data_IF_355868025521
#
_entry.id   IF_355868025521
#
_cell.length_a   1.000
_cell.length_b   1.000
_cell.length_c   1.000
_cell.angle_alpha   90.00
_cell.angle_beta   90.00
_cell.angle_gamma   90.00
#
_symmetry.space_group_name_H-M   'P 1'
#
loop_
_entity.id
_entity.type
_entity.pdbx_description
1 polymer ?
#
# COMPACT_ATOMS: atom_id res chain seq x y z
N UNK A 1 -18.14 -3.54 18.77
CA UNK A 1 -18.17 -5.21 18.34
C UNK A 1 -17.23 -5.42 20.04
N UNK A 2 -18.38 -6.54 20.02
CA UNK A 2 -17.73 -7.49 21.49
C UNK A 2 -16.83 -8.74 21.18
N UNK A 3 -15.63 -8.77 20.90
CA UNK A 3 -15.24 -10.25 20.56
C UNK A 3 -14.29 -10.57 22.36
N UNK A 4 -14.68 -12.04 22.81
CA UNK A 4 -13.87 -12.19 24.10
C UNK A 4 -13.61 -11.01 25.51
N UNK A 5 -14.89 -10.50 25.71
CA UNK A 5 -15.35 -9.51 27.05
C UNK A 5 -14.68 -8.11 26.28
N UNK A 6 -13.58 -7.90 24.76
CA UNK A 6 -13.31 -6.55 24.61
C UNK A 6 -14.15 -5.80 24.03
N UNK A 7 -14.52 -4.74 24.63
CA UNK A 7 -15.53 -3.85 23.14
C UNK A 7 -14.65 -3.40 22.26
N UNK A 8 -14.14 -3.42 21.38
CA UNK A 8 -13.57 -2.52 19.91
C UNK A 8 -14.75 -1.89 19.24
N UNK A 9 -14.10 -0.51 19.75
CA UNK A 9 -14.97 0.57 19.01
C UNK A 9 -14.57 1.37 17.87
N UNK A 10 -15.75 1.19 16.52
CA UNK A 10 -15.19 1.76 15.41
C UNK A 10 -16.01 2.85 15.33
N UNK A 11 -15.39 4.22 14.86
CA UNK A 11 -15.74 5.45 14.63
C UNK A 11 -16.31 5.46 13.04
N UNK A 12 -17.65 5.84 13.10
CA UNK A 12 -18.35 5.61 11.83
C UNK A 12 -17.70 7.36 11.24
N UNK A 13 -16.84 6.99 9.80
CA UNK A 13 -16.30 7.85 8.95
C UNK A 13 -17.78 8.72 7.81
N UNK A 14 -18.48 8.09 7.70
CA UNK A 14 -18.98 8.62 6.55
C UNK A 14 -20.25 7.31 5.94
N UNK A 15 -21.72 7.68 5.39
CA UNK A 15 -22.17 6.55 5.10
C UNK A 15 -23.08 6.87 3.82
N UNK A 16 -23.27 6.09 3.12
CA UNK A 16 -23.55 6.10 1.64
C UNK A 16 -25.01 5.09 1.52
N UNK A 17 -26.20 5.33 1.73
CA UNK A 17 -27.13 4.63 1.46
C UNK A 17 -26.73 3.64 2.70
N UNK A 18 -26.98 2.25 2.05
CA UNK A 18 -26.70 0.90 2.86
C UNK A 18 -25.39 0.62 3.31
N UNK A 19 -24.62 1.61 3.16
CA UNK A 19 -22.91 1.86 3.41
C UNK A 19 -22.66 2.38 4.33
N UNK A 20 -21.89 1.78 4.97
CA UNK A 20 -20.97 2.54 6.31
C UNK A 20 -19.54 2.49 6.11
N UNK A 21 -19.13 3.51 6.61
CA UNK A 21 -17.80 3.78 6.47
C UNK A 21 -17.10 3.90 7.45
N UNK A 22 -16.03 2.61 7.89
CA UNK A 22 -15.58 2.88 9.41
C UNK A 22 -14.29 3.21 9.50
N UNK A 23 -13.77 4.76 10.44
CA UNK A 23 -12.62 4.98 10.76
C UNK A 23 -12.08 4.19 11.76
N UNK A 24 -10.35 4.27 11.60
CA UNK A 24 -9.54 3.51 13.09
C UNK A 24 -8.54 4.28 13.49
N UNK A 25 -8.42 4.54 13.95
CA UNK A 25 -7.08 5.59 14.54
C UNK A 25 -5.80 4.77 15.16
N UNK A 26 -5.95 3.54 15.12
CA UNK A 26 -4.73 2.13 15.45
C UNK A 26 -4.44 1.14 14.68
N UNK A 27 -3.58 0.97 14.71
CA UNK A 27 -2.84 -0.65 14.15
C UNK A 27 -3.97 -1.64 14.12
N UNK A 28 -3.83 -1.70 15.70
CA UNK A 28 -4.64 -3.33 16.08
C UNK A 28 -6.08 -3.19 15.34
N UNK A 29 -6.67 -1.79 15.33
CA UNK A 29 -8.06 -1.89 14.88
C UNK A 29 -8.31 -1.68 13.65
N UNK A 30 -7.01 -1.26 13.16
CA UNK A 30 -7.13 -1.45 11.67
C UNK A 30 -6.93 -3.07 11.28
N UNK A 31 -5.78 -3.99 11.39
CA UNK A 31 -5.76 -5.50 11.87
C UNK A 31 -7.04 -6.32 11.67
N UNK A 32 -7.80 -5.66 12.86
CA UNK A 32 -9.45 -6.17 13.36
C UNK A 32 -10.05 -5.73 12.56
N UNK A 33 -10.54 -4.64 12.08
CA UNK A 33 -10.86 -4.12 10.30
C UNK A 33 -11.18 -5.23 9.20
N UNK A 34 -9.81 -5.33 9.04
CA UNK A 34 -9.35 -6.29 8.23
C UNK A 34 -9.82 -8.09 8.07
N UNK A 35 -9.62 -8.98 9.28
CA UNK A 35 -9.87 -9.77 9.70
C UNK A 35 -11.19 -9.93 9.67
N UNK A 36 -11.77 -10.35 8.33
CA UNK A 36 -12.87 -10.59 8.22
C UNK A 36 -13.58 -11.69 8.76
N UNK A 37 -13.04 -12.54 9.18
CA UNK A 37 -13.34 -14.06 9.82
C UNK A 37 -13.74 -13.83 11.06
N UNK A 38 -13.46 -12.54 11.68
CA UNK A 38 -13.69 -11.75 12.96
C UNK A 38 -15.34 -11.40 13.11
N UNK A 39 -15.85 -10.77 11.67
CA UNK A 39 -16.92 -9.99 12.05
C UNK A 39 -18.18 -10.69 12.08
N UNK A 40 -19.06 -10.64 12.97
CA UNK A 40 -20.43 -11.29 12.64
C UNK A 40 -21.02 -11.23 11.31
N UNK A 41 -22.00 -11.62 10.56
CA UNK A 41 -22.45 -11.90 9.58
C UNK A 41 -23.96 -11.46 9.82
N UNK A 42 -24.16 -11.48 10.83
CA UNK A 42 -25.62 -10.74 11.44
C UNK A 42 -25.67 -9.61 12.77
N UNK A 43 -26.30 -7.91 12.29
CA UNK A 43 -26.33 -7.33 14.29
C UNK A 43 -27.72 -7.35 13.96
N UNK A 44 -28.46 -7.04 15.03
CA UNK A 44 -29.44 -6.85 14.79
C UNK A 44 -30.41 -7.92 13.56
N UNK A 45 -30.35 -9.01 13.46
CA UNK A 45 -31.61 -9.21 12.38
C UNK A 45 -30.63 -8.84 11.12
N UNK A 46 -29.92 -7.75 11.05
CA UNK A 46 -29.85 -7.59 9.74
C UNK A 46 -28.50 -8.15 9.08
N UNK A 47 -28.35 -8.97 8.03
CA UNK A 47 -27.41 -9.21 7.52
C UNK A 47 -26.04 -8.35 7.23
N UNK A 48 -24.78 -8.02 7.49
CA UNK A 48 -23.67 -7.30 7.37
C UNK A 48 -23.11 -7.71 6.56
N UNK A 49 -22.52 -7.26 5.40
CA UNK A 49 -21.19 -7.78 4.51
C UNK A 49 -20.18 -6.45 4.81
N UNK A 50 -18.84 -7.10 4.92
CA UNK A 50 -17.55 -6.33 5.19
C UNK A 50 -17.33 -6.19 3.90
N UNK A 51 -17.12 -4.75 3.29
CA UNK A 51 -16.54 -4.74 2.28
C UNK A 51 -15.00 -4.88 2.70
N UNK A 52 -13.96 -5.01 1.66
CA UNK A 52 -12.30 -4.91 1.96
C UNK A 52 -11.84 -3.65 2.07
N UNK A 53 -11.22 -2.79 2.72
CA UNK A 53 -10.23 -1.77 1.49
C UNK A 53 -9.34 -2.71 0.26
N UNK A 54 -9.85 -1.91 -0.99
CA UNK A 54 -8.96 -2.55 -2.31
C UNK A 54 -7.64 -1.89 -1.82
N UNK A 55 -7.36 -1.21 -1.10
CA UNK A 55 -5.89 -1.22 -0.61
C UNK A 55 -5.58 -1.94 1.03
N UNK A 56 -4.77 -2.25 0.65
CA UNK A 56 -4.51 -2.85 2.66
C UNK A 56 -3.16 -1.66 2.74
N UNK A 57 -3.09 -1.04 4.07
CA UNK A 57 -2.05 -0.15 4.36
C UNK A 57 -0.26 -0.78 3.90
N UNK A 58 0.45 0.35 3.92
CA UNK A 58 1.87 -0.43 3.64
C UNK A 58 2.52 -0.59 4.95
N UNK A 59 1.92 -0.61 6.34
CA UNK A 59 2.33 -0.60 7.74
C UNK A 59 1.74 -2.48 7.84
N UNK A 60 1.25 -3.36 7.05
CA UNK A 60 0.91 -4.47 7.23
C UNK A 60 1.99 -5.24 5.77
N UNK A 61 2.85 -4.35 5.17
CA UNK A 61 3.35 -4.88 4.17
C UNK A 61 5.13 -5.43 4.28
N UNK A 62 4.98 -6.57 4.04
CA UNK A 62 6.45 -6.82 4.34
C UNK A 62 7.03 -7.32 3.26
N UNK A 63 8.69 -7.00 3.04
CA UNK A 63 9.17 -7.68 1.88
C UNK A 63 10.25 -8.61 1.55
N UNK A 64 10.64 -10.03 1.35
CA UNK A 64 11.33 -11.11 1.24
C UNK A 64 12.25 -10.47 0.55
N UNK A 65 13.49 -10.07 0.94
CA UNK A 65 14.51 -9.82 0.01
C UNK A 65 15.53 -10.63 -0.46
N UNK A 66 16.32 -10.79 -1.45
CA UNK A 66 17.67 -11.14 -1.75
C UNK A 66 16.87 -12.94 -2.11
N UNK A 67 15.80 -13.00 -2.51
CA UNK A 67 15.54 -14.29 -2.86
C UNK A 67 16.20 -15.02 -4.70
N UNK A 68 16.89 -16.26 -4.31
CA UNK A 68 17.53 -16.63 -5.32
C UNK A 68 16.92 -16.81 -6.74
N UNK A 69 17.53 -16.49 -7.80
CA UNK A 69 17.00 -16.90 -9.44
C UNK A 69 16.19 -17.77 -9.33
N UNK A 70 17.61 -18.99 -8.45
CA UNK A 70 16.63 -20.28 -9.59
C UNK A 70 15.37 -21.09 -8.40
N UNK A 71 14.92 -19.97 -8.10
CA UNK A 71 13.27 -20.29 -6.60
C UNK A 71 12.47 -19.71 -7.85
N UNK A 72 11.40 -20.01 -8.57
CA UNK A 72 10.39 -19.93 -9.20
C UNK A 72 9.63 -18.84 -8.69
N UNK A 73 8.12 -18.28 -8.64
CA UNK A 73 7.25 -17.19 -8.09
C UNK A 73 6.46 -18.62 -7.07
N UNK A 74 6.05 -19.15 -8.10
CA UNK A 74 4.44 -20.17 -7.50
C UNK A 74 5.21 -20.79 -6.15
N UNK A 75 6.46 -21.44 -6.51
CA UNK A 75 7.10 -21.99 -5.10
C UNK A 75 7.74 -21.34 -4.09
N UNK A 76 8.26 -20.02 -4.29
CA UNK A 76 8.47 -18.95 -3.44
C UNK A 76 6.96 -18.28 -2.71
N UNK A 77 5.58 -18.67 -3.31
CA UNK A 77 4.31 -17.83 -2.89
C UNK A 77 3.72 -18.89 -1.54
N UNK A 78 4.66 -20.58 -1.94
CA UNK A 78 3.65 -21.66 -0.90
C UNK A 78 5.00 -21.50 -0.18
N UNK A 79 6.19 -21.63 -0.18
CA UNK A 79 7.04 -21.65 0.92
C UNK A 79 6.70 -20.47 1.92
N UNK A 80 6.32 -19.16 1.19
CA UNK A 80 5.52 -17.56 2.17
C UNK A 80 4.66 -18.08 2.95
N UNK A 81 3.81 -18.79 2.34
CA UNK A 81 2.14 -19.27 3.09
C UNK A 81 2.12 -20.26 3.91
N UNK A 82 3.50 -21.33 4.13
CA UNK A 82 3.39 -21.94 5.02
C UNK A 82 4.80 -21.77 6.44
N UNK A 83 5.85 -20.63 5.84
CA UNK A 83 5.69 -20.27 7.30
C UNK A 83 5.04 -18.80 8.02
N UNK A 84 4.10 -18.42 6.57
CA UNK A 84 3.44 -17.15 7.49
C UNK A 84 1.90 -17.68 6.83
N UNK A 85 1.01 -18.27 7.59
CA UNK A 85 -0.38 -18.50 7.04
C UNK A 85 -1.75 -17.34 6.51
N UNK A 86 -0.87 -16.30 7.21
CA UNK A 86 -1.87 -14.85 7.40
C UNK A 86 -1.58 -13.85 5.65
N UNK A 87 -0.29 -14.45 5.21
CA UNK A 87 0.42 -13.99 4.00
C UNK A 87 -0.32 -13.98 2.66
N UNK A 88 -0.19 -12.35 2.24
CA UNK A 88 -1.12 -12.53 0.82
C UNK A 88 -1.08 -11.84 -0.40
N UNK A 89 -1.14 -11.66 -1.52
CA UNK A 89 -0.06 -10.90 -2.42
C UNK A 89 0.88 -10.90 -2.79
N UNK A 90 1.60 -12.11 -2.69
CA UNK A 90 2.87 -12.13 -2.81
C UNK A 90 3.03 -12.09 -4.72
N UNK A 91 4.41 -11.28 -4.77
CA UNK A 91 4.55 -11.05 -5.94
C UNK A 91 6.30 -10.61 -5.90
N UNK A 92 6.51 -10.84 -7.22
CA UNK A 92 7.95 -10.79 -7.47
C UNK A 92 8.03 -9.15 -8.12
N UNK A 93 9.26 -8.30 -7.41
CA UNK A 93 9.52 -6.76 -8.06
C UNK A 93 10.18 -7.25 -9.58
N UNK A 94 9.09 -6.48 -10.31
CA UNK A 94 10.08 -6.47 -11.62
C UNK A 94 11.33 -5.46 -11.76
N UNK A 95 12.24 -5.61 -11.61
CA UNK A 95 13.18 -4.46 -11.88
C UNK A 95 13.69 -4.01 -13.35
N UNK A 96 14.02 -2.68 -13.54
CA UNK A 96 14.29 -2.53 -14.71
C UNK A 96 15.55 -3.17 -15.06
N UNK A 97 16.46 -2.62 -14.11
CA UNK A 97 18.08 -3.79 -14.38
C UNK A 97 18.24 -5.08 -13.86
N UNK A 98 18.08 -6.41 -14.80
CA UNK A 98 18.65 -7.48 -14.60
C UNK A 98 19.65 -7.86 -12.89
N UNK A 99 18.92 -8.22 -11.64
CA UNK A 99 19.41 -8.54 -10.35
C UNK A 99 19.95 -9.85 -10.44
N UNK A 100 21.05 -10.42 -9.35
CA UNK A 100 21.23 -11.54 -9.28
C UNK A 100 20.20 -12.49 -8.45
N UNK A 101 19.21 -11.22 -7.68
CA UNK A 101 18.47 -11.94 -6.60
C UNK A 101 17.10 -10.66 -7.35
N UNK A 102 16.32 -11.46 -6.53
CA UNK A 102 15.00 -10.91 -6.72
C UNK A 102 14.28 -10.39 -4.96
N UNK A 103 13.26 -9.53 -5.23
CA UNK A 103 12.64 -9.19 -4.06
C UNK A 103 10.92 -9.42 -4.26
N UNK A 104 10.23 -10.28 -3.07
CA UNK A 104 9.16 -10.58 -3.16
C UNK A 104 7.98 -9.79 -1.96
N UNK A 105 7.82 -8.70 -2.67
CA UNK A 105 6.57 -8.25 -1.40
C UNK A 105 5.39 -8.87 -1.03
N UNK A 106 4.89 -8.62 0.04
CA UNK A 106 4.02 -9.15 0.51
C UNK A 106 2.86 -8.71 1.47
N UNK A 107 1.76 -9.08 1.94
CA UNK A 107 0.71 -8.19 3.05
C UNK A 107 0.55 -9.66 4.21
N UNK A 108 0.63 -9.35 5.69
CA UNK A 108 0.65 -10.02 6.59
C UNK A 108 -0.55 -9.50 7.09
N UNK A 109 -1.91 -10.62 7.14
CA UNK A 109 -3.17 -9.69 8.10
C UNK A 109 -3.00 -9.87 9.62
N UNK A 110 -2.44 -10.65 9.57
CA UNK A 110 -2.25 -11.00 11.20
C UNK A 110 -0.96 -10.01 11.99
N UNK A 111 -1.36 -9.30 12.89
CA UNK A 111 -1.01 -8.30 13.22
C UNK A 111 0.74 -8.76 14.72
N UNK A 112 0.07 -10.26 14.81
CA UNK A 112 0.79 -11.28 15.74
C UNK A 112 2.11 -11.22 14.56
N UNK A 113 1.83 -12.32 13.96
CA UNK A 113 2.43 -12.89 12.69
C UNK A 113 3.76 -11.86 12.13
N UNK A 114 2.58 -10.50 11.74
CA UNK A 114 3.45 -9.41 11.12
C UNK A 114 4.44 -8.94 11.89
N UNK A 115 4.40 -8.69 13.64
CA UNK A 115 5.57 -8.18 14.24
C UNK A 115 6.05 -9.02 14.67
N UNK A 116 6.12 -10.79 15.20
CA UNK A 116 6.99 -11.71 14.85
C UNK A 116 7.65 -12.02 13.79
N UNK A 117 7.00 -12.06 12.84
CA UNK A 117 8.03 -12.06 11.70
C UNK A 117 9.03 -10.78 11.16
N UNK A 118 8.72 -9.82 11.52
CA UNK A 118 9.49 -8.72 11.65
C UNK A 118 10.78 -8.79 12.39
N UNK A 119 10.29 -9.19 13.64
CA UNK A 119 11.13 -9.21 14.87
C UNK A 119 12.15 -10.30 14.72
N UNK A 120 12.02 -11.19 13.81
CA UNK A 120 12.81 -11.94 13.48
C UNK A 120 13.68 -11.81 12.28
N UNK A 121 13.16 -10.77 11.37
CA UNK A 121 13.84 -10.02 10.33
C UNK A 121 14.41 -10.80 9.08
N UNK A 122 13.84 -12.10 9.12
CA UNK A 122 14.30 -13.42 8.08
C UNK A 122 13.45 -14.52 7.90
N UNK A 123 12.96 -14.98 7.20
CA UNK A 123 12.47 -16.38 6.59
C UNK A 123 12.96 -17.07 6.10
N UNK A 124 12.75 -18.31 6.15
CA UNK A 124 13.72 -19.63 5.64
C UNK A 124 12.54 -20.21 3.79
N UNK A 125 13.24 -19.74 3.30
CA UNK A 125 13.23 -20.43 1.33
C UNK A 125 13.59 -21.21 1.48
N UNK A 126 13.59 -22.47 1.63
CA UNK A 126 14.35 -23.94 1.36
C UNK A 126 15.11 -23.99 2.71
N UNK A 127 16.33 -24.00 1.89
CA UNK A 127 17.59 -24.12 2.88
C UNK A 127 18.71 -22.68 2.53
N UNK A 128 17.86 -21.62 2.97
CA UNK A 128 18.14 -20.41 2.29
C UNK A 128 17.56 -19.39 3.33
N UNK A 129 18.12 -18.68 4.25
CA UNK A 129 17.35 -17.26 4.93
C UNK A 129 17.67 -16.34 4.34
N UNK A 130 16.48 -16.07 3.48
CA UNK A 130 16.18 -14.74 3.35
C UNK A 130 15.64 -13.63 4.06
N UNK A 131 16.22 -12.68 4.05
CA UNK A 131 15.81 -11.27 4.49
C UNK A 131 14.22 -10.68 4.79
N UNK A 132 13.65 -10.31 5.78
CA UNK A 132 12.28 -9.50 6.05
C UNK A 132 12.77 -8.40 6.76
N UNK A 133 11.98 -7.10 5.77
CA UNK A 133 11.97 -5.60 5.99
C UNK A 133 10.39 -5.40 5.52
N UNK A 134 9.86 -4.42 6.42
CA UNK A 134 8.85 -3.60 5.86
C UNK A 134 8.95 -3.26 4.57
N UNK A 135 7.69 -3.27 3.94
CA UNK A 135 7.57 -3.21 2.13
C UNK A 135 7.58 -1.83 2.13
N UNK A 136 7.97 -0.73 2.47
CA UNK A 136 7.45 0.46 2.16
C UNK A 136 7.45 1.03 0.65
N UNK A 137 6.18 0.92 0.36
CA UNK A 137 5.95 1.07 -1.02
C UNK A 137 6.33 2.50 -1.69
N UNK A 138 6.79 2.24 -3.02
CA UNK A 138 7.16 3.68 -3.42
C UNK A 138 6.55 4.95 -2.59
N UNK A 139 7.33 5.45 -2.85
CA UNK A 139 6.64 7.13 -2.20
C UNK A 139 5.52 7.40 -3.03
N UNK A 140 4.21 7.47 -2.54
CA UNK A 140 3.02 7.66 -3.38
C UNK A 140 3.36 9.66 -3.19
N UNK A 141 2.64 9.30 -4.80
CA UNK A 141 2.74 11.30 -4.89
C UNK A 141 1.30 11.28 -4.68
N UNK A 142 0.96 12.58 -4.10
CA UNK A 142 0.09 12.98 -3.85
C UNK A 142 -0.36 13.71 -5.28
N UNK A 143 -1.72 13.30 -5.47
CA UNK A 143 -2.27 13.83 -6.99
C UNK A 143 -3.29 14.34 -6.88
N UNK A 144 -4.21 15.38 -7.29
CA UNK A 144 -5.70 15.59 -7.19
C UNK A 144 -6.41 14.70 -7.84
N UNK A 145 -7.80 14.19 -7.80
CA UNK A 145 -8.05 13.56 -8.91
C UNK A 145 -9.30 14.10 -9.10
N UNK A 146 -9.27 15.73 -8.71
CA UNK A 146 -10.17 16.78 -9.93
C UNK A 146 -9.40 17.31 -10.40
N UNK A 147 -8.04 17.93 -10.39
CA UNK A 147 -7.29 18.47 -11.70
C UNK A 147 -6.12 17.40 -12.01
N UNK A 148 -6.13 16.62 -12.00
CA UNK A 148 -4.72 15.15 -11.99
C UNK A 148 -3.49 16.46 -11.72
N UNK A 149 -3.54 17.30 -11.61
CA UNK A 149 -1.94 17.90 -10.78
C UNK A 149 -1.55 17.12 -9.83
N UNK A 150 -0.22 17.09 -9.40
CA UNK A 150 0.66 16.42 -8.38
C UNK A 150 0.30 17.49 -7.33
N UNK A 151 1.19 17.60 -5.69
CA UNK A 151 1.40 18.45 -5.04
C UNK A 151 0.41 18.78 -4.01
N UNK A 152 -1.02 18.73 -4.27
CA UNK A 152 -1.95 18.58 -3.49
C UNK A 152 -3.21 17.85 -3.43
N UNK A 153 -3.86 17.56 -2.48
CA UNK A 153 -5.42 16.60 -2.26
C UNK A 153 -6.48 17.17 -2.81
N UNK A 154 -7.28 17.13 -3.13
CA UNK A 154 -8.87 17.31 -3.85
C UNK A 154 -9.93 18.26 -3.22
N UNK A 155 -9.17 18.02 -1.40
CA UNK A 155 -10.04 18.96 -0.98
C UNK A 155 -9.61 20.51 -1.12
N UNK A 156 -8.10 20.33 -1.08
CA UNK A 156 -7.27 21.76 -1.24
C UNK A 156 -7.16 22.13 -2.81
N UNK A 157 -8.04 21.92 -4.00
CA UNK A 157 -8.01 22.16 -5.32
C UNK A 157 -9.22 23.32 -5.61
N UNK A 158 -8.07 24.44 -6.31
CA UNK A 158 -8.56 25.66 -6.36
C UNK A 158 -9.80 25.62 -7.79
N UNK A 159 -10.07 24.39 -8.52
CA UNK A 159 -10.62 24.20 -9.58
C UNK A 159 -12.57 23.91 -8.26
N UNK A 160 -13.14 24.24 -9.47
CA UNK A 160 -14.59 24.07 -8.69
C UNK A 160 -14.99 22.49 -9.41
N UNK A 161 -14.60 23.06 -10.94
CA UNK A 161 -15.05 21.04 -11.87
C UNK A 161 -13.90 20.13 -11.93
N UNK A 162 -14.33 18.87 -12.18
CA UNK A 162 -13.80 18.17 -12.11
C UNK A 162 -13.00 17.85 -13.75
N UNK A 163 -11.96 17.63 -13.37
CA UNK A 163 -11.56 17.20 -15.03
C UNK A 163 -11.41 15.89 -16.02
N UNK A 164 -11.22 15.75 -17.01
CA UNK A 164 -10.92 14.37 -17.56
C UNK A 164 -9.65 13.90 -17.52
N UNK A 165 -9.76 12.36 -17.25
CA UNK A 165 -8.40 12.00 -17.15
C UNK A 165 -7.80 11.97 -18.33
N UNK A 166 -8.16 12.11 -18.94
CA UNK A 166 -7.69 11.74 -20.52
C UNK A 166 -7.06 12.89 -21.45
N UNK A 167 -7.99 13.74 -21.30
CA UNK A 167 -8.57 14.75 -22.09
C UNK A 167 -8.00 16.19 -21.73
N UNK A 168 -8.40 16.10 -20.28
CA UNK A 168 -8.34 17.05 -19.28
C UNK A 168 -9.40 18.37 -19.17
N UNK A 169 -10.30 18.36 -20.34
CA UNK A 169 -11.53 19.46 -20.50
C UNK A 169 -12.45 18.84 -19.26
N UNK A 170 -13.12 20.29 -18.80
CA UNK A 170 -14.23 19.64 -17.70
C UNK A 170 -14.90 19.64 -17.82
N UNK A 171 -15.62 18.42 -16.46
CA UNK A 171 -16.73 17.56 -16.52
C UNK A 171 -17.35 18.50 -15.82
N UNK A 172 -18.39 19.28 -16.43
CA UNK A 172 -19.99 19.80 -16.11
C UNK A 172 -20.84 18.49 -15.08
N UNK A 173 -20.72 19.06 -14.16
CA UNK A 173 -21.98 17.80 -13.11
C UNK A 173 -23.12 17.85 -13.90
N UNK A 174 -23.63 16.27 -13.29
CA UNK A 174 -24.84 15.98 -14.50
C UNK A 174 -24.68 16.10 -15.74
N UNK A 175 -23.61 16.60 -16.49
CA UNK A 175 -23.99 16.13 -18.42
C UNK A 175 -22.26 14.61 -18.55
N UNK A 176 -22.83 14.31 -19.38
CA UNK A 176 -22.31 13.13 -19.85
C UNK A 176 -21.08 13.49 -20.89
N UNK A 177 -19.78 13.28 -20.03
CA UNK A 177 -19.06 13.91 -20.90
C UNK A 177 -18.34 13.44 -22.46
N UNK A 178 -18.36 14.31 -23.80
CA UNK A 178 -17.64 13.84 -24.54
C UNK A 178 -16.14 14.01 -24.65
N UNK A 179 -15.45 12.92 -24.51
CA UNK A 179 -14.20 12.81 -24.57
C UNK A 179 -13.61 12.82 -25.58
N UNK A 180 -12.93 14.10 -26.06
CA UNK A 180 -11.72 14.13 -27.58
C UNK A 180 -10.88 12.74 -27.30
N UNK A 181 -10.46 12.20 -26.78
CA UNK A 181 -10.04 10.98 -26.47
C UNK A 181 -8.27 10.81 -26.82
N UNK A 182 -7.95 12.66 -26.95
CA UNK A 182 -6.62 12.72 -27.25
C UNK A 182 -6.20 13.17 -25.86
N UNK A 183 -4.62 12.32 -25.25
CA UNK A 183 -4.49 12.46 -24.05
C UNK A 183 -3.42 13.23 -23.84
N UNK A 184 -3.64 14.05 -22.52
CA UNK A 184 -3.03 15.34 -22.30
C UNK A 184 -2.70 14.83 -20.63
N UNK A 185 -0.99 15.50 -20.52
CA UNK A 185 -0.78 15.45 -19.22
C UNK A 185 -0.84 16.88 -18.27
N UNK A 186 -1.65 16.47 -16.94
CA UNK A 186 -2.03 17.84 -16.05
C UNK A 186 -0.60 18.68 -15.93
N UNK A 187 0.43 18.23 -16.16
CA UNK A 187 1.85 18.48 -15.42
C UNK A 187 2.13 19.48 -16.70
N UNK A 188 2.94 19.16 -17.31
CA UNK A 188 3.55 19.24 -18.86
C UNK A 188 2.75 19.24 -20.12
N UNK A 189 1.49 19.49 -20.58
CA UNK A 189 0.71 19.33 -21.11
C UNK A 189 0.88 18.70 -22.58
N UNK A 190 1.80 17.66 -23.07
CA UNK A 190 2.25 16.73 -23.79
C UNK A 190 1.47 15.66 -23.51
N UNK A 191 1.81 15.08 -24.69
CA UNK A 191 0.41 13.85 -25.17
C UNK A 191 0.31 12.15 -24.56
N UNK A 192 0.62 12.35 -23.38
CA UNK A 192 0.63 10.81 -22.08
C UNK A 192 0.02 11.21 -20.96
N UNK A 193 -0.60 10.48 -20.69
CA UNK A 193 -0.91 10.28 -18.87
C UNK A 193 -0.57 11.34 -18.30
N UNK A 194 -0.90 12.03 -17.34
CA UNK A 194 -0.38 13.21 -16.04
C UNK A 194 0.06 12.19 -15.43
N UNK A 195 0.24 10.85 -14.68
CA UNK A 195 0.99 10.15 -14.33
C UNK A 195 2.08 9.32 -14.70
N UNK A 196 2.26 9.38 -15.93
CA UNK A 196 3.13 8.51 -16.90
C UNK A 196 4.51 8.68 -16.12
N UNK A 197 5.12 7.30 -16.61
CA UNK A 197 6.73 7.75 -16.31
C UNK A 197 7.91 8.07 -16.62
N UNK A 198 6.83 8.55 -18.06
CA UNK A 198 7.60 9.22 -19.44
C UNK A 198 7.95 10.51 -19.01
N UNK A 199 6.77 11.35 -17.99
CA UNK A 199 7.01 12.78 -18.21
C UNK A 199 7.72 13.14 -16.95
N UNK A 200 8.92 13.98 -17.30
CA UNK A 200 9.83 14.63 -16.72
C UNK A 200 9.22 15.01 -15.63
N UNK A 201 8.18 15.65 -15.54
CA UNK A 201 7.89 16.93 -14.52
C UNK A 201 7.42 15.31 -13.27
N UNK A 202 6.65 14.61 -13.52
CA UNK A 202 6.78 13.73 -13.30
C UNK A 202 8.07 13.24 -12.21
N UNK A 203 9.06 12.80 -12.96
CA UNK A 203 9.70 12.03 -12.68
C UNK A 203 10.75 13.07 -11.43
N UNK A 204 10.82 14.19 -11.75
CA UNK A 204 11.30 15.10 -11.05
C UNK A 204 10.42 15.46 -9.82
N UNK A 205 8.80 15.44 -9.77
CA UNK A 205 8.48 15.14 -8.00
C UNK A 205 8.58 14.41 -7.50
N UNK A 206 8.70 12.78 -8.49
CA UNK A 206 9.39 11.58 -7.48
C UNK A 206 10.40 11.74 -6.85
N UNK A 207 11.57 12.53 -7.62
CA UNK A 207 12.59 12.95 -7.32
C UNK A 207 13.04 13.60 -6.15
N UNK A 208 12.37 14.53 -6.43
CA UNK A 208 12.31 15.53 -5.13
C UNK A 208 11.53 14.86 -3.78
N UNK A 209 10.50 14.15 -3.79
CA UNK A 209 9.76 13.57 -2.86
C UNK A 209 10.84 12.26 -2.01
N UNK A 210 11.50 11.47 -3.03
CA UNK A 210 12.27 10.73 -2.38
C UNK A 210 13.19 11.57 -1.63
N UNK A 211 14.06 12.65 -2.03
CA UNK A 211 15.28 13.53 -1.40
C UNK A 211 14.73 14.20 -0.02
N UNK A 212 13.05 14.65 0.34
CA UNK A 212 12.35 15.14 1.43
C UNK A 212 12.31 13.74 2.43
N UNK A 213 12.14 13.15 1.81
CA UNK A 213 11.38 11.34 2.64
C UNK A 213 12.97 10.88 3.08
N UNK A 214 14.02 10.84 2.55
CA UNK A 214 15.32 10.42 3.36
C UNK A 214 15.84 11.43 3.69
N UNK A 215 15.57 12.71 3.83
CA UNK A 215 15.54 13.85 4.77
C UNK A 215 15.20 13.93 5.61
N UNK A 216 13.81 14.04 5.75
CA UNK A 216 13.13 13.49 6.73
C UNK A 216 13.24 12.26 7.75
N UNK A 217 14.14 11.64 6.93
CA UNK A 217 14.58 10.37 7.92
C UNK A 217 15.61 10.24 8.67
N UNK A 218 16.72 10.91 7.72
CA UNK A 218 18.08 11.87 8.56
C UNK A 218 17.99 12.15 9.70
N UNK A 219 16.99 13.25 9.29
CA UNK A 219 16.41 14.31 10.43
C UNK A 219 15.53 13.75 11.94
N UNK A 220 15.73 12.23 12.02
CA UNK A 220 14.64 11.47 12.87
C UNK A 220 13.04 11.77 12.74
N UNK A 221 12.65 13.03 11.75
CA UNK A 221 11.21 13.12 11.18
C UNK A 221 10.09 12.32 11.24
N UNK A 222 10.97 11.02 10.41
CA UNK A 222 10.41 9.57 10.15
C UNK A 222 11.34 8.71 10.19
N UNK A 223 10.72 8.01 10.91
CA UNK A 223 11.93 6.51 11.38
C UNK A 223 11.99 5.62 10.69
N UNK A 224 12.78 5.32 9.70
CA UNK A 224 12.75 4.02 9.07
C UNK A 224 13.45 2.53 10.12
N UNK A 225 12.81 1.89 10.18
CA UNK A 225 12.99 1.22 10.92
C UNK A 225 13.60 -0.04 10.35
N UNK A 226 14.92 0.20 10.64
CA UNK A 226 16.43 -0.86 10.23
C UNK A 226 16.11 -1.89 10.99
N UNK A 227 16.28 -2.65 10.05
CA UNK A 227 16.63 -4.30 11.14
C UNK A 227 17.54 -3.46 11.93
N UNK A 228 18.16 -4.27 13.16
CA UNK A 228 19.26 -3.86 14.08
C UNK A 228 20.23 -4.49 13.11
N UNK A 229 21.03 -4.15 13.21
CA UNK A 229 22.29 -4.55 12.48
C UNK A 229 23.21 -6.02 12.89
N UNK A 230 23.09 -6.80 12.46
CA UNK A 230 24.24 -8.06 12.61
C UNK A 230 23.83 -8.69 13.73
N UNK A 231 23.19 -9.84 13.60
CA UNK A 231 22.77 -10.98 14.59
C UNK A 231 24.44 -11.10 14.80
N UNK A 232 25.18 -11.23 16.13
CA UNK A 232 26.48 -11.30 16.29
C UNK A 232 26.58 -13.07 15.65
N UNK A 233 27.78 -13.56 15.07
CA UNK A 233 27.90 -15.26 15.21
C UNK A 233 28.20 -15.60 16.42
N UNK A 234 26.92 -15.96 16.39
CA UNK A 234 26.90 -17.29 17.44
C UNK A 234 28.10 -18.16 17.92
N UNK A 235 29.21 -17.37 18.47
CA UNK A 235 30.67 -18.04 19.00
C UNK A 235 30.41 -19.59 19.44
N UNK A 236 30.32 -21.04 18.75
CA UNK A 236 30.48 -22.06 19.36
C UNK A 236 31.25 -22.54 20.34
#
# INVERSE_FOLDING_TARGET
FKQQGISITFSLVGHAGNKLKLGVNSEESYATLISTDKWPSQINNINITVIKPKFILDSFALVVRYVPLQYNDEYVKEEMKRNLQSAENVRRIQYHFQRRTNDFPFIVKDLREYNSTLKLGRISIRNTFCAITPFLAGNRMTYCTRCWRLGHMRDKCDLVHPRCRICLNNLMDGQTHDCSNVVRCAQCDGHHHSLSNECEKVAEYRFKLKEQINNAISTGKLHRLVPQDRAQPMQF
#
